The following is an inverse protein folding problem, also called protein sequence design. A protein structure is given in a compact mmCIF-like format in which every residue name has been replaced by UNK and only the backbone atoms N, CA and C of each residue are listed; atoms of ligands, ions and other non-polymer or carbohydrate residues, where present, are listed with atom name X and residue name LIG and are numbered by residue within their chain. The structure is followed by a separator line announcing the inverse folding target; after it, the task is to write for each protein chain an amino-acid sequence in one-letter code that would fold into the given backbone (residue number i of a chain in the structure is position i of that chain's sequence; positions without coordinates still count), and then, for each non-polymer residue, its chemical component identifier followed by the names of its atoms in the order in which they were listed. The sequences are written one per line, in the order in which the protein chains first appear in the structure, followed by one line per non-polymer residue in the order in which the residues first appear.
data_IF_884167263094
#
_entry.id   IF_884167263094
#
_cell.length_a   1.000
_cell.length_b   1.000
_cell.length_c   1.000
_cell.angle_alpha   90.00
_cell.angle_beta   90.00
_cell.angle_gamma   90.00
#
_symmetry.space_group_name_H-M   'P 1'
#
loop_
_entity.id
_entity.type
_entity.pdbx_description
1 polymer ?
#
# COMPACT_ATOMS: atom_id res chain seq x y z
N UNK A 1 37.71 -14.92 6.25
CA UNK A 1 36.66 -14.36 5.59
C UNK A 1 36.36 -13.51 7.27
N UNK A 2 36.56 -12.48 7.57
CA UNK A 2 36.46 -11.65 9.32
C UNK A 2 34.77 -11.19 8.94
N UNK A 3 33.78 -11.55 10.20
CA UNK A 3 32.92 -10.84 10.36
C UNK A 3 32.53 -9.66 10.45
N UNK A 4 33.68 -8.56 10.46
CA UNK A 4 34.27 -7.08 10.56
C UNK A 4 33.93 -6.93 9.39
N UNK A 5 34.86 -7.51 8.48
CA UNK A 5 35.09 -7.29 6.83
C UNK A 5 33.47 -7.35 6.16
N UNK A 6 32.68 -8.20 6.52
CA UNK A 6 31.70 -8.94 5.99
C UNK A 6 30.61 -7.31 6.41
N UNK A 7 30.64 -6.65 7.74
CA UNK A 7 30.00 -5.62 8.32
C UNK A 7 30.62 -4.31 7.42
N UNK A 8 31.53 -4.22 7.15
CA UNK A 8 32.42 -3.02 6.53
C UNK A 8 31.20 -2.50 5.08
N UNK A 9 31.78 -4.18 4.34
CA UNK A 9 31.27 -4.42 3.18
C UNK A 9 29.41 -4.05 3.15
N UNK A 10 28.85 -4.19 4.16
CA UNK A 10 27.59 -4.18 4.06
C UNK A 10 27.21 -2.97 4.53
N UNK A 11 27.77 -2.23 5.08
CA UNK A 11 27.43 -1.26 5.77
C UNK A 11 27.82 0.21 4.21
N UNK A 12 28.87 -0.21 3.38
CA UNK A 12 29.27 0.24 2.03
C UNK A 12 28.20 0.25 0.70
N UNK A 13 27.81 -0.85 1.47
CA UNK A 13 26.67 -1.28 -0.04
C UNK A 13 24.86 -0.62 0.21
N UNK A 14 24.78 -0.43 1.35
CA UNK A 14 23.83 0.21 2.21
C UNK A 14 24.01 1.67 1.41
N UNK A 15 25.07 2.11 1.98
CA UNK A 15 25.13 4.04 1.90
C UNK A 15 25.20 4.54 0.17
N UNK A 16 25.53 3.57 -0.29
CA UNK A 16 25.84 3.44 -1.80
C UNK A 16 24.38 3.26 -2.41
N UNK A 17 23.65 2.76 -2.30
CA UNK A 17 22.03 2.47 -2.36
C UNK A 17 20.89 3.68 -1.86
N UNK A 18 21.51 3.97 -1.16
CA UNK A 18 20.39 5.13 -0.36
C UNK A 18 20.93 6.19 -1.48
N UNK A 19 22.58 6.47 -1.56
CA UNK A 19 23.14 7.67 -2.50
C UNK A 19 21.97 7.94 -3.64
N UNK A 20 22.02 6.28 -4.38
CA UNK A 20 21.29 6.45 -5.83
C UNK A 20 19.99 6.62 -5.76
N UNK A 21 18.91 6.26 -4.50
CA UNK A 21 17.33 6.76 -4.37
C UNK A 21 17.57 8.06 -4.05
N UNK A 22 17.81 8.75 -3.29
CA UNK A 22 18.27 10.39 -3.13
C UNK A 22 18.50 10.98 -4.59
N UNK A 23 19.78 10.26 -5.24
CA UNK A 23 19.79 10.99 -6.58
C UNK A 23 18.95 11.15 -7.67
N UNK A 24 18.47 10.00 -7.78
CA UNK A 24 16.79 9.41 -8.58
C UNK A 24 15.65 10.21 -8.41
N UNK A 25 15.52 10.90 -6.83
CA UNK A 25 14.57 11.79 -6.73
C UNK A 25 15.13 13.36 -7.14
N UNK A 26 16.18 13.78 -6.65
CA UNK A 26 16.13 15.16 -7.43
C UNK A 26 16.46 15.04 -9.13
N UNK A 27 16.59 14.26 -9.48
CA UNK A 27 16.66 14.35 -11.18
C UNK A 27 15.13 14.67 -11.80
N UNK A 28 14.08 14.24 -11.20
CA UNK A 28 12.80 14.64 -11.79
C UNK A 28 12.27 16.15 -11.21
N UNK A 29 12.85 16.98 -10.62
CA UNK A 29 12.58 18.63 -10.20
C UNK A 29 13.46 19.27 -11.12
N UNK A 30 14.01 18.79 -12.62
CA UNK A 30 15.05 20.00 -13.29
C UNK A 30 14.27 19.76 -15.04
N UNK A 31 13.80 19.22 -15.40
CA UNK A 31 12.88 18.64 -16.82
C UNK A 31 11.01 19.28 -16.65
N UNK A 32 11.59 20.40 -16.36
CA UNK A 32 9.79 21.06 -16.86
C UNK A 32 9.75 22.39 -16.93
N UNK A 33 10.84 23.24 -16.98
CA UNK A 33 11.37 24.88 -17.17
C UNK A 33 11.35 25.92 -18.48
N UNK A 34 10.27 25.26 -19.60
CA UNK A 34 10.57 25.64 -21.09
C UNK A 34 9.32 25.16 -21.27
N UNK A 35 7.98 25.78 -21.76
CA UNK A 35 7.68 26.82 -22.19
C UNK A 35 6.05 27.42 -22.06
N UNK A 36 6.10 28.93 -22.56
CA UNK A 36 4.65 29.42 -22.22
C UNK A 36 4.19 29.65 -21.29
N UNK A 37 4.46 31.00 -20.36
CA UNK A 37 3.19 32.30 -20.74
C UNK A 37 1.86 32.41 -20.48
N UNK A 38 1.31 32.49 -19.46
CA UNK A 38 -0.68 33.35 -19.53
C UNK A 38 -1.80 32.40 -19.70
N UNK A 39 -2.37 32.52 -18.22
CA UNK A 39 -2.97 33.37 -17.78
C UNK A 39 -3.81 33.51 -16.34
N UNK A 40 -3.59 34.25 -15.87
CA UNK A 40 -4.26 34.44 -14.33
C UNK A 40 -6.08 33.76 -14.25
N UNK A 41 -6.09 33.64 -13.13
CA UNK A 41 -7.43 34.04 -12.51
C UNK A 41 -7.32 33.13 -11.36
N UNK A 42 -8.02 33.82 -10.26
CA UNK A 42 -7.99 33.40 -8.35
C UNK A 42 -9.02 33.05 -8.04
N UNK A 43 -9.31 31.89 -7.14
CA UNK A 43 -10.06 31.70 -5.68
C UNK A 43 -9.28 30.71 -4.94
N UNK A 44 -8.41 31.02 -3.93
CA UNK A 44 -9.39 30.43 -2.71
C UNK A 44 -10.01 29.47 -2.23
N UNK A 45 -9.33 27.87 -1.39
CA UNK A 45 -9.96 28.44 -0.07
C UNK A 45 -8.64 27.23 0.43
N UNK A 46 -8.26 27.17 1.84
CA UNK A 46 -8.19 26.67 2.84
C UNK A 46 -7.71 24.65 2.98
N UNK A 47 -6.12 24.66 3.13
CA UNK A 47 -6.08 23.58 4.26
C UNK A 47 -6.23 22.26 4.23
N UNK A 48 -5.14 21.33 3.80
CA UNK A 48 -4.52 20.43 4.16
C UNK A 48 -3.55 19.40 3.22
N UNK A 49 -2.81 19.82 4.17
CA UNK A 49 -1.20 19.69 4.18
C UNK A 49 -0.82 17.85 4.23
N UNK A 50 -1.82 17.12 3.78
CA UNK A 50 -1.44 15.62 3.33
C UNK A 50 -0.14 15.10 2.17
N UNK A 51 0.68 14.33 2.89
CA UNK A 51 1.79 14.07 2.03
C UNK A 51 1.20 12.64 1.15
N UNK A 52 1.56 12.84 -0.06
CA UNK A 52 1.46 12.12 -1.16
C UNK A 52 2.78 11.37 -1.20
N UNK A 53 2.56 9.86 -1.32
CA UNK A 53 3.42 9.30 -2.45
C UNK A 53 2.64 7.75 -2.28
N UNK A 54 1.78 7.49 -2.97
CA UNK A 54 1.44 6.26 -3.66
C UNK A 54 1.57 6.13 -5.25
N UNK A 55 2.97 5.42 -5.54
CA UNK A 55 3.19 5.63 -6.91
C UNK A 55 3.18 3.71 -7.16
N UNK A 56 2.35 3.66 -8.17
CA UNK A 56 1.72 2.77 -8.87
C UNK A 56 2.82 1.77 -9.43
N UNK A 57 3.51 0.51 -9.11
CA UNK A 57 4.01 -0.01 -10.52
C UNK A 57 3.45 -0.34 -11.60
N UNK A 58 3.38 -0.10 -12.62
CA UNK A 58 2.82 -0.29 -13.64
C UNK A 58 3.89 -1.84 -14.06
N UNK A 59 2.98 -2.69 -15.23
CA UNK A 59 3.36 -3.76 -15.40
C UNK A 59 2.34 -3.76 -17.01
N UNK A 60 2.60 -3.58 -17.98
CA UNK A 60 2.49 -3.81 -19.23
C UNK A 60 2.13 -5.08 -20.04
N UNK A 61 0.93 -5.52 -20.48
CA UNK A 61 1.00 -6.56 -21.36
C UNK A 61 2.77 -6.92 -22.22
N UNK A 62 2.82 -8.14 -22.42
CA UNK A 62 3.26 -8.62 -23.37
C UNK A 62 4.03 -9.91 -23.76
N UNK A 63 3.21 -10.89 -24.15
CA UNK A 63 3.61 -12.25 -24.95
C UNK A 63 4.72 -13.24 -24.70
N UNK A 64 4.00 -14.25 -24.04
CA UNK A 64 4.32 -15.60 -23.80
C UNK A 64 5.50 -16.37 -24.57
N UNK A 65 6.78 -17.36 -23.71
CA UNK A 65 7.02 -18.57 -24.21
C UNK A 65 7.25 -19.88 -22.90
N UNK A 66 6.75 -20.57 -23.27
CA UNK A 66 6.65 -21.98 -21.91
C UNK A 66 8.01 -22.43 -21.64
N UNK A 67 7.72 -23.52 -21.14
CA UNK A 67 8.45 -24.93 -20.82
C UNK A 67 9.39 -24.66 -18.97
N UNK A 68 9.02 -25.20 -18.48
CA UNK A 68 9.76 -26.15 -16.93
C UNK A 68 9.22 -26.42 -16.10
N UNK A 69 8.55 -27.77 -15.12
CA UNK A 69 7.95 -27.77 -14.40
C UNK A 69 8.99 -27.77 -12.93
N UNK A 70 8.66 -27.84 -12.27
CA UNK A 70 8.46 -28.41 -10.67
C UNK A 70 7.59 -27.59 -9.49
N UNK A 71 6.29 -28.56 -9.13
CA UNK A 71 5.62 -28.13 -7.81
C UNK A 71 6.76 -28.80 -6.81
N UNK A 72 6.64 -28.36 -5.17
CA UNK A 72 5.26 -28.30 -4.69
C UNK A 72 5.21 -27.22 -3.50
N UNK A 73 4.59 -26.55 -3.02
CA UNK A 73 3.87 -26.47 -1.70
C UNK A 73 2.35 -25.15 -2.07
N UNK A 74 1.63 -25.64 -1.07
CA UNK A 74 0.72 -24.90 -1.18
C UNK A 74 0.31 -23.84 -0.58
N UNK A 75 -0.12 -22.63 -1.01
CA UNK A 75 -0.56 -21.77 -0.52
C UNK A 75 -1.72 -21.20 -1.35
N UNK A 76 -3.22 -21.49 -1.19
CA UNK A 76 -3.99 -21.28 -1.76
C UNK A 76 -4.42 -19.89 -2.07
N UNK A 77 -3.19 -19.10 -2.72
CA UNK A 77 -3.46 -17.55 -3.17
C UNK A 77 -4.54 -17.62 -4.27
N UNK A 78 -5.91 -17.51 -3.61
CA UNK A 78 -7.30 -17.16 -4.14
C UNK A 78 -7.35 -15.92 -3.73
N UNK A 79 -7.06 -15.29 -5.44
CA UNK A 79 -7.99 -13.82 -5.87
C UNK A 79 -7.90 -12.87 -4.96
N UNK A 80 -5.87 -12.75 -5.16
CA UNK A 80 -6.13 -10.99 -4.29
C UNK A 80 -6.50 -10.25 -5.40
N UNK A 81 -7.43 -9.56 -5.64
CA UNK A 81 -7.54 -8.02 -5.98
C UNK A 81 -6.79 -7.40 -5.92
N UNK A 82 -6.04 -6.32 -6.51
CA UNK A 82 -4.85 -5.76 -6.20
C UNK A 82 -5.32 -4.29 -5.12
N UNK A 83 -6.72 -4.42 -4.84
CA UNK A 83 -7.35 -3.45 -4.02
C UNK A 83 -7.37 -3.98 -2.87
N UNK A 84 -7.47 -5.25 -2.19
CA UNK A 84 -7.43 -5.51 -1.24
C UNK A 84 -6.04 -6.76 -0.55
N UNK A 85 -5.57 -5.86 0.32
CA UNK A 85 -3.90 -7.36 0.56
C UNK A 85 -3.96 -6.88 2.25
N UNK A 86 -4.20 -8.50 2.64
CA UNK A 86 -3.80 -8.44 4.53
C UNK A 86 -2.92 -9.37 4.30
N UNK A 87 -2.08 -9.06 5.55
CA UNK A 87 -0.77 -10.00 6.37
C UNK A 87 -1.38 -10.02 7.87
N UNK A 88 -0.87 -11.14 8.10
CA UNK A 88 -0.83 -11.51 9.30
C UNK A 88 0.56 -12.26 10.27
N UNK A 89 0.68 -11.34 10.90
CA UNK A 89 2.14 -11.72 11.29
C UNK A 89 1.79 -11.93 13.31
N UNK A 90 1.87 -13.58 13.54
CA UNK A 90 1.30 -13.99 15.23
C UNK A 90 0.05 -12.76 15.16
N UNK A 91 -0.14 -12.18 15.96
CA UNK A 91 -1.24 -11.48 16.66
C UNK A 91 -1.65 -10.33 15.90
N UNK A 92 -0.67 -9.79 15.13
CA UNK A 92 -1.31 -8.60 14.70
C UNK A 92 -1.45 -8.80 12.79
N UNK A 93 -2.09 -7.72 12.57
CA UNK A 93 -2.73 -8.23 11.30
C UNK A 93 -2.76 -6.50 10.68
N UNK A 94 -2.44 -6.27 9.37
CA UNK A 94 -1.97 -5.17 8.45
C UNK A 94 -3.36 -5.22 7.64
N UNK A 95 -3.97 -4.66 7.07
CA UNK A 95 -4.82 -4.18 6.04
C UNK A 95 -4.72 -3.33 5.18
N UNK A 96 -4.35 -3.75 3.74
CA UNK A 96 -4.25 -2.21 2.85
C UNK A 96 -5.43 -2.83 1.76
N UNK A 97 -6.54 -1.61 2.00
CA UNK A 97 -7.43 -1.60 0.84
C UNK A 97 -7.17 -0.16 0.00
N UNK A 98 -7.51 -0.45 -1.46
CA UNK A 98 -7.90 0.62 -1.93
C UNK A 98 -9.55 0.57 -2.77
N UNK A 99 -10.36 1.31 -2.77
CA UNK A 99 -11.74 1.28 -3.23
C UNK A 99 -12.29 2.81 -3.84
N UNK A 100 -13.31 2.38 -4.09
CA UNK A 100 -13.72 4.40 -4.50
C UNK A 100 -13.64 4.84 -3.27
N UNK A 101 -14.07 6.28 -3.07
CA UNK A 101 -14.43 6.71 -2.34
C UNK A 101 -15.48 7.43 -2.76
N UNK A 102 -16.28 7.32 -1.20
CA UNK A 102 -18.08 8.02 -0.94
C UNK A 102 -17.89 8.00 0.34
N UNK A 103 -19.13 9.02 0.67
CA UNK A 103 -19.30 9.83 1.96
C UNK A 103 -19.37 8.34 3.13
N UNK A 104 -18.74 8.25 4.00
CA UNK A 104 -19.52 7.47 5.14
C UNK A 104 -18.46 6.06 5.05
N UNK A 105 -17.46 5.57 3.77
CA UNK A 105 -17.15 4.29 3.68
C UNK A 105 -16.11 3.75 4.50
N UNK A 106 -15.19 4.86 5.29
CA UNK A 106 -14.23 4.71 6.50
C UNK A 106 -15.03 3.98 7.50
N UNK A 107 -15.91 4.79 7.75
CA UNK A 107 -16.60 4.48 9.16
C UNK A 107 -17.20 2.74 8.96
N UNK A 108 -17.36 2.50 7.92
CA UNK A 108 -18.15 1.03 7.39
C UNK A 108 -17.43 -0.25 7.11
N UNK A 109 -15.99 0.59 7.18
CA UNK A 109 -14.96 -0.48 6.82
C UNK A 109 -14.16 -0.48 8.72
N UNK A 110 -14.11 0.58 9.24
CA UNK A 110 -13.93 0.76 10.61
C UNK A 110 -14.59 -0.53 11.41
N UNK A 111 -16.39 -0.18 11.27
CA UNK A 111 -17.30 -1.15 11.94
C UNK A 111 -17.08 -2.69 11.41
N UNK A 112 -16.57 -3.20 10.46
CA UNK A 112 -16.11 -4.68 10.06
C UNK A 112 -15.22 -4.99 10.56
N UNK A 113 -14.18 -3.77 10.61
CA UNK A 113 -12.77 -4.38 11.44
C UNK A 113 -13.18 -4.69 13.18
N UNK A 114 -13.97 -3.77 13.69
CA UNK A 114 -14.65 -3.95 14.97
C UNK A 114 -14.92 -5.09 14.89
N UNK A 115 -16.18 -5.54 13.81
CA UNK A 115 -16.87 -6.98 14.06
C UNK A 115 -15.91 -8.21 13.97
N UNK A 116 -15.02 -8.04 13.04
CA UNK A 116 -13.78 -9.16 13.16
C UNK A 116 -13.14 -9.05 14.30
N UNK A 117 -13.55 -8.65 15.44
CA UNK A 117 -12.74 -8.85 16.71
C UNK A 117 -11.49 -8.21 16.48
N UNK A 118 -11.07 -6.96 15.71
CA UNK A 118 -9.43 -6.46 15.55
C UNK A 118 -9.57 -5.34 16.16
N UNK A 119 -8.48 -4.78 17.13
CA UNK A 119 -8.14 -3.97 17.53
C UNK A 119 -7.03 -2.72 16.70
N UNK A 120 -7.74 -1.60 16.45
CA UNK A 120 -6.94 -0.59 14.90
C UNK A 120 -5.97 0.25 16.05
N UNK A 121 -4.53 -0.30 16.03
CA UNK A 121 -3.47 0.31 17.14
C UNK A 121 -3.02 1.67 15.97
N UNK A 122 -3.14 1.63 14.54
CA UNK A 122 -2.96 2.55 13.61
C UNK A 122 -3.73 2.51 12.45
N UNK A 123 -4.24 4.03 11.93
CA UNK A 123 -4.47 3.85 10.96
C UNK A 123 -4.52 5.09 9.88
N UNK A 124 -3.60 4.72 8.92
CA UNK A 124 -3.54 5.43 7.99
C UNK A 124 -4.74 5.81 6.69
N UNK A 125 -5.11 6.85 6.20
CA UNK A 125 -5.60 7.21 5.18
C UNK A 125 -5.20 8.10 3.90
N UNK A 126 -5.40 8.30 2.81
CA UNK A 126 -5.46 8.79 2.00
C UNK A 126 -6.71 9.36 0.82
N UNK A 127 -7.29 10.26 0.26
CA UNK A 127 -7.95 10.47 -0.63
C UNK A 127 -7.64 11.36 -1.70
N UNK A 128 -7.69 10.56 -2.95
CA UNK A 128 -7.15 11.22 -4.41
C UNK A 128 -7.88 11.02 -5.26
N UNK A 129 -8.33 11.34 -6.46
CA UNK A 129 -8.87 10.68 -7.65
C UNK A 129 -10.01 10.29 -7.36
N UNK A 130 -10.47 9.97 -6.72
CA UNK A 130 -11.88 9.61 -6.00
C UNK A 130 -11.65 8.57 -5.63
N UNK A 131 -10.71 7.99 -5.35
CA UNK A 131 -10.25 6.58 -4.61
C UNK A 131 -9.92 7.05 -3.19
N UNK A 132 -10.04 5.77 -2.30
CA UNK A 132 -9.84 6.14 -0.86
C UNK A 132 -8.68 4.88 -1.19
N UNK A 133 -7.70 5.11 -0.50
CA UNK A 133 -6.31 4.32 0.36
C UNK A 133 -6.28 4.31 1.84
N UNK A 134 -6.48 3.13 2.26
CA UNK A 134 -6.55 2.97 3.86
C UNK A 134 -5.09 1.75 4.19
N UNK A 135 -4.58 2.29 5.05
CA UNK A 135 -3.51 1.33 6.06
C UNK A 135 -3.87 1.29 7.23
N UNK A 136 -4.77 0.36 7.48
CA UNK A 136 -4.89 -0.14 8.72
C UNK A 136 -4.41 -1.21 9.50
N UNK A 137 -3.75 -0.65 10.94
CA UNK A 137 -2.28 -2.30 11.60
C UNK A 137 -3.75 -2.23 13.11
N UNK A 138 -3.80 -3.57 13.43
CA UNK A 138 -4.71 -3.94 14.04
C UNK A 138 -4.13 -5.41 15.06
N UNK A 139 -4.66 -5.54 15.89
CA UNK A 139 -4.22 -6.52 16.30
C UNK A 139 -6.25 -7.75 17.06
N UNK A 140 -5.45 -8.82 16.86
CA UNK A 140 -6.64 -9.67 17.19
C UNK A 140 -7.00 -8.99 18.84
N UNK A 141 -8.66 -9.21 18.88
CA UNK A 141 -9.28 -9.15 20.52
C UNK A 141 -9.62 -10.43 20.96
N UNK A 142 -9.21 -10.51 22.48
CA UNK A 142 -9.18 -11.79 22.57
C UNK A 142 -8.62 -13.08 22.17
N UNK A 143 -9.18 -14.51 22.22
CA UNK A 143 -9.21 -15.36 21.69
C UNK A 143 -9.92 -15.90 20.47
N UNK A 144 -10.35 -15.35 19.78
CA UNK A 144 -11.13 -15.46 18.51
C UNK A 144 -10.39 -14.94 17.92
N UNK A 145 -9.34 -15.66 17.14
CA UNK A 145 -8.60 -14.82 15.79
C UNK A 145 -9.33 -14.95 14.41
N UNK A 146 -9.94 -13.93 13.96
CA UNK A 146 -10.29 -13.79 12.58
C UNK A 146 -8.82 -14.41 11.46
N UNK A 147 -9.55 -15.42 10.77
CA UNK A 147 -8.74 -15.61 9.58
C UNK A 147 -8.51 -14.89 8.85
N UNK A 148 -7.20 -14.68 7.68
CA UNK A 148 -7.46 -13.88 6.60
C UNK A 148 -8.72 -14.10 5.55
N UNK A 149 -8.66 -15.23 5.43
CA UNK A 149 -10.15 -15.09 4.30
C UNK A 149 -11.16 -14.48 4.78
N UNK A 150 -11.80 -14.96 6.40
CA UNK A 150 -12.70 -14.30 7.08
C UNK A 150 -12.69 -12.43 6.69
N UNK A 151 -11.61 -11.98 6.75
CA UNK A 151 -11.25 -10.40 6.65
C UNK A 151 -11.72 -10.04 5.56
N UNK A 152 -10.59 -11.04 4.43
CA UNK A 152 -11.03 -10.36 3.26
C UNK A 152 -12.43 -10.28 2.54
N UNK A 153 -13.02 -11.55 2.59
CA UNK A 153 -14.54 -11.89 2.35
C UNK A 153 -15.59 -10.67 2.91
N UNK A 154 -15.34 -9.82 4.23
CA UNK A 154 -15.96 -9.01 5.26
C UNK A 154 -15.50 -8.21 4.62
N UNK A 155 -14.49 -7.13 4.18
CA UNK A 155 -13.92 -6.22 3.79
C UNK A 155 -14.45 -6.10 2.20
N UNK A 156 -14.09 -7.36 1.49
CA UNK A 156 -14.78 -7.06 0.08
C UNK A 156 -16.20 -6.62 0.21
N UNK A 157 -17.20 -7.28 0.64
CA UNK A 157 -18.72 -6.87 0.62
C UNK A 157 -18.71 -5.74 0.68
N UNK A 158 -17.77 -4.51 1.83
CA UNK A 158 -17.92 -3.17 1.83
C UNK A 158 -17.76 -2.51 0.78
N UNK A 159 -15.88 -2.66 0.50
CA UNK A 159 -15.36 -1.92 -0.47
C UNK A 159 -15.53 -2.01 -1.90
N UNK A 160 -16.43 -3.10 -2.30
CA UNK A 160 -16.81 -3.59 -3.75
C UNK A 160 -18.01 -3.02 -3.99
N UNK A 161 -18.71 -2.91 -2.86
CA UNK A 161 -20.09 -2.40 -2.90
C UNK A 161 -20.02 -0.69 -3.67
N UNK A 162 -19.01 0.27 -3.71
CA UNK A 162 -18.82 1.08 -4.39
C UNK A 162 -17.95 1.25 -6.29
#
# INVERSE_FOLDING_TARGET
VSILDDTIEYLQELERRVQELESCKESTDTENRGTMTMKRKKSHDAGERTSANCTNSETGNGKRVQIGEAKPAETDNTGLTDNLRISSFGNEVVIELRCAWREGILLEIMDVISDLNLDSHSVQSSTGDGLLCLTVNCKHKGTNIATTGMIQEALQRVAWIC
#
